data_IF_080751686223
#
_entry.id   IF_080751686223
#
_cell.length_a   1.000
_cell.length_b   1.000
_cell.length_c   1.000
_cell.angle_alpha   90.00
_cell.angle_beta   90.00
_cell.angle_gamma   90.00
#
_symmetry.space_group_name_H-M   'P 1'
#
loop_
_entity.id
_entity.type
_entity.pdbx_description
1 polymer ?
#
# COMPACT_ATOMS: atom_id res chain seq x y z
N UNK A 1 -2.83 -3.90 -6.35
CA UNK A 1 -4.26 -4.49 -5.96
C UNK A 1 -4.51 -3.48 -4.93
N UNK A 2 -5.98 -2.89 -4.93
CA UNK A 2 -6.24 -2.22 -3.90
C UNK A 2 -8.06 -2.70 -3.42
N UNK A 3 -7.43 -3.65 -2.35
CA UNK A 3 -8.88 -3.60 -1.55
C UNK A 3 -9.28 -2.83 -0.48
N UNK A 4 -10.75 -2.65 -0.58
CA UNK A 4 -11.08 -1.17 0.42
C UNK A 4 -12.56 -2.26 1.60
N UNK A 5 -12.16 -1.59 2.72
CA UNK A 5 -13.08 -1.86 3.06
C UNK A 5 -13.76 -0.42 4.59
N UNK A 6 -14.88 -0.11 3.84
CA UNK A 6 -15.25 1.28 4.58
C UNK A 6 -15.86 1.15 6.19
N UNK A 7 -15.46 1.65 7.39
CA UNK A 7 -16.05 1.48 8.48
C UNK A 7 -16.85 2.82 8.87
N UNK A 8 -17.11 3.00 9.74
CA UNK A 8 -17.57 4.10 10.79
C UNK A 8 -16.68 5.27 11.00
N UNK A 9 -15.42 5.18 11.17
CA UNK A 9 -14.67 6.58 11.43
C UNK A 9 -13.43 6.11 10.68
N UNK A 10 -13.24 5.12 9.55
CA UNK A 10 -12.28 4.64 8.87
C UNK A 10 -12.41 4.22 8.12
N UNK A 11 -11.26 3.98 6.96
CA UNK A 11 -11.31 2.84 5.32
C UNK A 11 -10.48 2.07 5.72
N UNK A 12 -10.28 0.74 5.61
CA UNK A 12 -9.59 -0.14 5.93
C UNK A 12 -8.97 -0.40 4.63
N UNK A 13 -7.59 0.05 3.97
CA UNK A 13 -6.70 -0.64 2.39
C UNK A 13 -6.22 -1.83 2.74
N UNK A 14 -6.30 -2.50 2.23
CA UNK A 14 -5.50 -3.72 1.51
C UNK A 14 -4.81 -3.95 0.31
N UNK A 15 -3.53 -3.84 0.89
CA UNK A 15 -2.31 -3.45 -0.28
C UNK A 15 -1.97 -5.09 -0.67
N UNK A 16 -2.37 -5.26 -1.99
CA UNK A 16 -2.37 -6.91 -2.11
C UNK A 16 -0.83 -6.62 -3.61
N UNK A 17 0.02 -7.79 -3.12
CA UNK A 17 0.84 -7.84 -4.54
C UNK A 17 0.73 -9.07 -4.69
N UNK A 18 1.07 -9.54 -6.18
CA UNK A 18 1.78 -10.86 -6.85
C UNK A 18 2.76 -11.19 -5.50
N UNK A 19 2.37 -13.15 -5.29
CA UNK A 19 3.83 -13.38 -4.76
C UNK A 19 5.30 -13.54 -5.38
N UNK A 20 6.11 -13.16 -4.66
CA UNK A 20 7.33 -12.73 -5.28
C UNK A 20 7.60 -11.63 -6.45
N UNK A 21 6.43 -10.69 -6.95
CA UNK A 21 6.70 -10.31 -7.79
C UNK A 21 6.27 -8.55 -6.97
N UNK A 22 7.19 -7.67 -6.98
CA UNK A 22 8.49 -7.69 -6.38
C UNK A 22 9.45 -8.97 -6.09
N UNK A 23 10.64 -9.34 -6.41
CA UNK A 23 10.78 -10.38 -5.49
C UNK A 23 11.67 -9.71 -3.96
N UNK A 24 11.31 -10.32 -2.75
CA UNK A 24 12.11 -9.87 -1.65
C UNK A 24 10.50 -9.10 -0.72
N UNK A 25 11.23 -8.60 0.48
CA UNK A 25 10.41 -7.84 1.33
C UNK A 25 9.97 -6.65 0.56
N UNK A 26 8.54 -6.07 0.68
CA UNK A 26 8.04 -5.01 0.34
C UNK A 26 7.33 -4.22 1.32
N UNK A 27 8.00 -3.28 1.11
CA UNK A 27 6.52 -2.00 2.38
C UNK A 27 5.97 -1.34 1.33
N UNK A 28 4.64 -1.17 1.98
CA UNK A 28 4.13 0.52 1.24
C UNK A 28 4.22 1.49 2.63
N UNK A 29 4.95 2.96 2.01
CA UNK A 29 5.31 4.10 2.62
C UNK A 29 4.12 4.87 1.87
N UNK A 30 3.62 6.01 2.52
CA UNK A 30 3.23 6.92 2.38
C UNK A 30 3.10 7.91 3.68
N UNK A 31 2.07 9.44 3.81
CA UNK A 31 1.96 10.06 4.67
C UNK A 31 1.66 9.38 5.53
N UNK A 32 0.79 8.36 6.05
CA UNK A 32 0.70 7.82 6.90
C UNK A 32 1.23 6.96 7.80
N UNK A 33 2.63 7.07 7.40
CA UNK A 33 3.65 6.32 8.18
C UNK A 33 4.57 7.35 7.77
N UNK A 34 4.75 8.65 7.95
CA UNK A 34 5.98 9.32 7.29
C UNK A 34 6.99 9.04 6.82
N UNK A 35 6.47 7.69 5.41
CA UNK A 35 7.29 7.82 4.60
C UNK A 35 8.40 6.40 4.90
N UNK A 36 8.33 5.95 6.26
CA UNK A 36 9.19 4.57 7.04
C UNK A 36 8.75 3.47 6.82
N UNK A 37 9.88 2.79 6.13
CA UNK A 37 9.92 1.02 5.43
C UNK A 37 10.07 0.51 6.55
N UNK A 38 9.32 -0.65 6.84
CA UNK A 38 9.35 -1.56 7.30
C UNK A 38 8.26 -1.48 8.35
N UNK A 39 7.49 -0.61 8.89
CA UNK A 39 6.23 -0.35 9.54
C UNK A 39 5.32 -1.06 8.80
N UNK A 40 4.40 -0.54 7.38
CA UNK A 40 3.61 -1.71 6.78
C UNK A 40 4.45 -2.74 5.68
N UNK A 41 5.00 -3.43 6.43
CA UNK A 41 5.63 -4.49 5.24
C UNK A 41 5.01 -5.90 4.73
N UNK A 42 4.62 -5.98 3.50
CA UNK A 42 3.69 -7.20 3.36
C UNK A 42 4.01 -8.47 3.56
N UNK A 43 3.01 -8.92 4.06
CA UNK A 43 2.95 -10.99 4.48
C UNK A 43 2.25 -11.70 3.88
N UNK A 44 3.09 -13.00 3.16
CA UNK A 44 2.80 -13.76 2.74
C UNK A 44 1.48 -14.31 3.30
N UNK A 45 0.17 -14.41 1.89
CA UNK A 45 -1.17 -14.70 2.71
C UNK A 45 -1.48 -16.37 2.21
N UNK A 46 -2.17 -17.26 2.75
CA UNK A 46 -2.61 -18.31 2.12
C UNK A 46 -2.35 -18.83 0.83
N UNK A 47 -3.12 -17.78 -0.03
CA UNK A 47 -3.21 -17.53 -1.29
C UNK A 47 -2.15 -17.35 -2.13
N UNK A 48 -1.13 -17.35 -1.52
CA UNK A 48 0.40 -17.00 -2.23
C UNK A 48 0.76 -15.42 -2.11
N UNK A 49 -0.61 -14.70 -2.22
CA UNK A 49 0.08 -13.39 -2.75
C UNK A 49 0.12 -12.76 -1.30
N UNK A 50 0.85 -11.48 -1.71
CA UNK A 50 1.72 -10.76 0.00
C UNK A 50 0.76 -9.78 -0.30
N UNK A 51 0.43 -9.04 1.26
CA UNK A 51 -0.36 -7.99 1.80
C UNK A 51 -0.13 -7.36 3.16
N UNK A 52 -0.40 -5.93 2.83
CA UNK A 52 -0.85 -5.24 4.18
C UNK A 52 -1.77 -4.40 4.69
N UNK A 53 -2.32 -4.44 5.69
CA UNK A 53 -3.83 -3.47 6.06
C UNK A 53 -3.58 -2.46 6.79
N UNK A 54 -3.83 -1.26 6.81
CA UNK A 54 -3.89 -0.11 6.43
C UNK A 54 -5.08 0.74 6.96
N UNK A 55 -5.38 1.54 8.47
CA UNK A 55 -6.55 1.55 8.89
C UNK A 55 -6.26 3.00 8.72
N UNK A 56 -7.17 3.92 7.73
CA UNK A 56 -6.58 5.47 7.11
C UNK A 56 -8.05 5.75 7.63
N UNK A 57 -8.10 7.29 7.90
CA UNK A 57 -9.10 8.41 7.95
C UNK A 57 -10.05 8.21 6.72
N UNK A 58 -11.26 8.06 6.92
CA UNK A 58 -12.65 8.17 6.24
C UNK A 58 -12.37 9.04 4.68
N UNK A 59 -12.82 9.40 4.27
CA UNK A 59 -13.07 10.95 3.26
C UNK A 59 -11.85 11.73 3.19
N UNK A 60 -10.53 11.31 3.15
CA UNK A 60 -9.27 11.72 3.36
C UNK A 60 -8.28 11.40 1.99
N UNK A 61 -7.69 12.05 1.18
CA UNK A 61 -6.72 11.82 0.15
C UNK A 61 -5.08 11.80 0.96
N UNK A 62 -4.93 10.16 0.60
CA UNK A 62 -3.55 10.01 1.07
C UNK A 62 -2.30 9.57 -0.30
N UNK A 63 -1.17 10.08 -0.06
CA UNK A 63 -0.38 9.92 -0.87
C UNK A 63 0.35 8.19 -0.41
N UNK A 64 0.91 7.51 -1.68
CA UNK A 64 1.65 5.95 -1.24
C UNK A 64 2.74 5.99 -2.16
N UNK A 65 3.71 4.84 -1.85
CA UNK A 65 4.31 4.29 -2.77
C UNK A 65 4.89 2.63 -2.77
N UNK A 66 5.27 2.18 -3.03
CA UNK A 66 6.25 0.51 -2.89
C UNK A 66 7.60 0.92 -2.59
N UNK A 67 8.19 0.50 -1.78
CA UNK A 67 9.29 0.03 -1.80
C UNK A 67 9.90 -1.45 -1.65
N UNK A 68 10.22 -2.05 -2.76
CA UNK A 68 11.01 -3.01 -2.52
C UNK A 68 12.59 -3.22 -2.01
N UNK A 69 13.21 -4.68 -2.25
CA UNK A 69 14.50 -4.98 -1.92
C UNK A 69 15.21 -4.22 -2.89
N UNK A 70 16.56 -3.96 -2.44
CA UNK A 70 17.17 -2.95 -3.59
C UNK A 70 16.88 -1.80 -4.05
N UNK A 71 16.05 -0.74 -3.34
CA UNK A 71 15.82 0.61 -3.39
C UNK A 71 15.05 0.83 -4.10
N UNK A 72 13.82 -0.55 -4.63
CA UNK A 72 13.45 -0.72 -6.23
C UNK A 72 11.74 0.25 -5.79
N UNK A 73 11.79 1.56 -6.29
CA UNK A 73 10.53 1.96 -6.06
C UNK A 73 9.17 2.01 -7.57
N UNK A 74 8.45 1.81 -6.75
CA UNK A 74 7.48 1.63 -7.86
C UNK A 74 5.71 1.78 -7.13
N UNK A 75 4.55 2.25 -8.23
CA UNK A 75 3.22 2.63 -7.89
C UNK A 75 2.06 1.43 -7.82
N UNK A 76 1.06 2.17 -7.61
CA UNK A 76 0.02 0.91 -7.77
C UNK A 76 -0.81 1.33 -9.09
N UNK A 77 -0.79 0.17 -9.62
CA UNK A 77 -1.92 0.59 -10.69
C UNK A 77 -3.01 0.94 -10.53
N UNK A 78 -3.81 0.22 -9.44
CA UNK A 78 -5.01 0.24 -8.90
C UNK A 78 -5.55 1.68 -7.83
N UNK A 79 -3.94 2.30 -8.38
CA UNK A 79 -4.47 3.67 -7.30
C UNK A 79 -5.49 4.78 -7.75
N UNK A 80 -5.90 5.97 -7.14
CA UNK A 80 -6.86 6.29 -7.51
C UNK A 80 -6.58 7.78 -8.80
N UNK A 81 -5.04 7.96 -8.86
CA UNK A 81 -4.46 8.16 -9.42
C UNK A 81 -3.27 8.33 -9.45
N UNK A 82 -2.26 9.84 -9.35
CA UNK A 82 -1.20 9.75 -9.06
C UNK A 82 -0.71 10.98 -8.69
N UNK A 83 0.25 11.58 -7.97
CA UNK A 83 0.83 12.89 -7.71
C UNK A 83 1.92 12.91 -7.78
N UNK A 84 2.87 12.98 -9.33
CA UNK A 84 3.86 13.12 -9.74
C UNK A 84 4.19 11.52 -9.83
N UNK A 85 4.95 11.18 -8.67
CA UNK A 85 5.71 9.85 -8.79
C UNK A 85 5.48 8.91 -7.78
N UNK A 86 4.16 9.42 -7.02
CA UNK A 86 3.49 8.79 -6.00
C UNK A 86 2.52 8.29 -6.50
N UNK A 87 1.34 7.12 -5.83
CA UNK A 87 0.46 7.00 -6.16
C UNK A 87 -0.96 7.99 -5.11
N UNK A 88 -2.26 7.64 -5.69
CA UNK A 88 -2.85 8.79 -4.44
C UNK A 88 -4.42 7.71 -4.65
N UNK A 89 -4.54 7.81 -2.95
CA UNK A 89 -5.60 7.03 -2.57
C UNK A 89 -6.35 8.05 -1.96
N UNK A 90 -7.81 7.76 -2.15
CA UNK A 90 -8.89 8.35 -1.49
C UNK A 90 -9.91 7.28 -0.75
N UNK A 91 -9.93 7.61 0.66
CA UNK A 91 -10.79 6.63 1.41
C UNK A 91 -12.42 6.85 1.81
#
# INVERSE_FOLDING_TARGET
MLERKRRKDRTEITFVLPADTPPGPVSVVGDFNDWQPGVHELRTRKDGSRAVTVALPGASTHVFRYLAAGDYWFDDESADGHDGTNSRLHT
#
